data_IF_832421372590
#
_entry.id   IF_832421372590
#
_cell.length_a   1.000
_cell.length_b   1.000
_cell.length_c   1.000
_cell.angle_alpha   90.00
_cell.angle_beta   90.00
_cell.angle_gamma   90.00
#
_symmetry.space_group_name_H-M   'P 1'
#
loop_
_entity.id
_entity.type
_entity.pdbx_description
1 polymer ?
#
# COMPACT_ATOMS: atom_id res chain seq x y z
N UNK A 1 15.43 -18.18 37.55
CA UNK A 1 14.40 -17.22 36.85
C UNK A 1 13.74 -17.21 35.37
N UNK A 2 13.02 -17.62 35.30
CA UNK A 2 12.39 -17.28 33.72
C UNK A 2 11.34 -15.85 33.78
N UNK A 3 11.84 -15.16 32.70
CA UNK A 3 11.14 -14.18 32.42
C UNK A 3 10.21 -14.63 31.21
N UNK A 4 8.62 -14.46 31.50
CA UNK A 4 7.82 -14.60 30.84
C UNK A 4 7.39 -13.75 29.65
N UNK A 5 8.19 -13.59 28.54
CA UNK A 5 7.82 -12.29 27.72
C UNK A 5 6.44 -12.91 26.90
N UNK A 6 5.38 -12.18 27.94
CA UNK A 6 4.36 -11.12 27.68
C UNK A 6 4.40 -10.67 25.94
N UNK A 7 4.06 -11.54 25.00
CA UNK A 7 3.76 -10.40 23.47
C UNK A 7 2.79 -10.08 23.78
N UNK A 8 2.54 -9.30 23.29
CA UNK A 8 1.38 -7.88 23.38
C UNK A 8 0.28 -8.94 22.21
N UNK A 9 -0.57 -8.58 22.13
CA UNK A 9 -1.62 -8.77 20.40
C UNK A 9 -1.26 -8.76 19.30
N UNK A 10 -0.98 -7.39 19.04
CA UNK A 10 -0.37 -6.58 17.59
C UNK A 10 1.02 -7.53 17.62
N UNK A 11 1.67 -7.62 18.52
CA UNK A 11 3.19 -8.09 17.93
C UNK A 11 2.76 -9.73 17.74
N UNK A 12 2.59 -10.60 18.40
CA UNK A 12 1.67 -11.71 17.57
C UNK A 12 0.97 -11.80 16.76
N UNK A 13 -0.29 -11.15 15.81
CA UNK A 13 -0.59 -10.64 15.10
C UNK A 13 -0.06 -10.33 13.65
N UNK A 14 1.17 -9.65 14.22
CA UNK A 14 2.10 -9.36 12.71
C UNK A 14 3.05 -10.40 12.84
N UNK A 15 3.58 -11.08 13.80
CA UNK A 15 4.46 -12.27 13.69
C UNK A 15 3.47 -13.71 12.73
N UNK A 16 2.08 -13.80 13.12
CA UNK A 16 1.32 -14.57 12.87
C UNK A 16 0.88 -14.65 10.80
N UNK A 17 0.84 -12.75 10.47
CA UNK A 17 0.82 -12.23 9.57
C UNK A 17 2.25 -12.55 8.68
N UNK A 18 3.00 -12.56 9.03
CA UNK A 18 4.67 -12.46 8.88
C UNK A 18 4.78 -13.98 8.46
N UNK A 19 4.53 -14.69 8.86
CA UNK A 19 4.22 -16.29 9.06
C UNK A 19 3.75 -17.01 7.75
N UNK A 20 2.60 -16.09 7.45
CA UNK A 20 1.32 -16.51 6.49
C UNK A 20 2.12 -15.75 5.42
N UNK A 21 2.28 -14.62 5.11
CA UNK A 21 2.94 -13.93 3.99
C UNK A 21 4.09 -14.57 3.87
N UNK A 22 5.03 -15.35 4.14
CA UNK A 22 5.88 -16.38 3.46
C UNK A 22 5.65 -17.29 3.44
N UNK A 23 4.82 -18.01 3.94
CA UNK A 23 4.34 -19.22 3.20
C UNK A 23 3.55 -19.59 1.68
N UNK A 24 3.73 -17.84 1.06
CA UNK A 24 3.11 -18.10 0.15
C UNK A 24 3.87 -18.43 -1.30
N UNK A 25 3.64 -19.32 -2.38
CA UNK A 25 4.54 -19.40 -3.15
C UNK A 25 4.91 -17.66 -3.90
N UNK A 26 5.73 -17.77 -4.67
CA UNK A 26 6.35 -16.47 -5.23
C UNK A 26 4.71 -16.64 -6.52
N UNK A 27 4.53 -15.29 -6.59
CA UNK A 27 3.66 -14.80 -7.65
C UNK A 27 4.33 -15.22 -8.97
N UNK A 28 3.14 -16.56 -9.61
CA UNK A 28 4.07 -16.34 -10.82
C UNK A 28 4.45 -15.58 -11.84
N UNK A 29 5.05 -15.85 -12.42
CA UNK A 29 4.88 -14.81 -13.99
C UNK A 29 3.50 -14.97 -14.40
N UNK A 30 3.16 -14.69 -14.38
CA UNK A 30 1.16 -14.39 -14.28
C UNK A 30 1.01 -14.82 -15.91
N UNK A 31 1.41 -15.58 -16.29
CA UNK A 31 1.19 -15.41 -17.86
C UNK A 31 -0.09 -16.09 -18.61
N UNK A 32 -1.27 -16.65 -17.39
CA UNK A 32 -2.88 -16.57 -17.82
C UNK A 32 -2.99 -15.85 -17.27
N UNK A 33 -3.79 -14.55 -17.57
CA UNK A 33 -4.70 -13.92 -16.77
C UNK A 33 -6.39 -15.09 -16.35
N UNK A 34 -6.23 -16.04 -17.00
CA UNK A 34 -7.04 -16.72 -16.67
C UNK A 34 -7.59 -17.50 -15.85
N UNK A 35 -6.26 -18.45 -15.72
CA UNK A 35 -5.65 -19.29 -14.32
C UNK A 35 -6.20 -18.71 -13.04
N UNK A 36 -7.83 -19.04 -12.72
CA UNK A 36 -8.65 -18.78 -11.29
C UNK A 36 -7.54 -18.76 -10.00
N UNK A 37 -6.62 -19.83 -9.93
CA UNK A 37 -5.68 -19.95 -9.28
C UNK A 37 -4.85 -19.31 -8.41
N UNK A 38 -4.19 -18.53 -9.99
CA UNK A 38 -3.26 -17.23 -10.04
C UNK A 38 -3.96 -16.41 -9.69
N UNK A 39 -4.97 -15.93 -9.99
CA UNK A 39 -5.77 -14.84 -9.39
C UNK A 39 -6.44 -14.81 -7.95
N UNK A 40 -6.46 -16.33 -7.34
CA UNK A 40 -6.83 -16.45 -5.94
C UNK A 40 -5.67 -15.89 -5.24
N UNK A 41 -4.45 -16.22 -5.56
CA UNK A 41 -3.16 -16.01 -5.14
C UNK A 41 -3.05 -15.18 -4.96
N UNK A 42 -2.74 -14.37 -5.86
CA UNK A 42 -2.32 -12.73 -6.46
C UNK A 42 -3.70 -11.69 -5.55
N UNK A 43 -5.01 -12.57 -5.10
CA UNK A 43 -5.82 -11.97 -4.29
C UNK A 43 -5.46 -11.45 -2.73
N UNK A 44 -4.75 -13.33 -2.62
CA UNK A 44 -4.81 -12.88 -1.31
C UNK A 44 -3.32 -12.55 -0.82
N UNK A 45 -2.18 -12.39 -1.70
CA UNK A 45 -1.09 -11.34 -1.34
C UNK A 45 -1.34 -10.15 -0.99
N UNK A 46 -2.41 -9.67 -1.72
CA UNK A 46 -2.91 -8.28 -1.87
C UNK A 46 -3.62 -8.30 -0.60
N UNK A 47 -4.76 -9.00 -0.17
CA UNK A 47 -5.26 -8.86 1.22
C UNK A 47 -4.56 -8.82 2.04
N UNK A 48 -3.51 -9.70 2.32
CA UNK A 48 -2.87 -10.22 3.06
C UNK A 48 -1.61 -8.57 3.40
N UNK A 49 -1.18 -7.91 2.68
CA UNK A 49 -0.47 -6.85 2.85
C UNK A 49 -1.42 -5.51 2.91
N UNK A 50 -3.05 -5.96 3.00
CA UNK A 50 -3.93 -4.85 3.29
C UNK A 50 -3.98 -5.24 4.90
N UNK A 51 -4.36 -6.40 5.43
CA UNK A 51 -4.57 -6.25 6.72
C UNK A 51 -3.14 -6.11 7.07
N UNK A 52 -1.83 -6.26 6.84
CA UNK A 52 -0.94 -6.07 7.08
C UNK A 52 -0.40 -4.28 7.73
N UNK A 53 -0.82 -3.31 6.80
CA UNK A 53 -1.34 -1.96 6.40
C UNK A 53 -2.26 -2.04 7.72
N UNK A 54 -3.35 -2.57 7.65
CA UNK A 54 -4.87 -1.95 8.53
C UNK A 54 -4.49 -2.51 9.95
N UNK A 55 -3.40 -2.89 10.64
CA UNK A 55 -2.90 -3.90 11.39
C UNK A 55 -1.71 -2.68 12.34
N UNK A 56 -1.07 -2.69 11.58
CA UNK A 56 0.16 -1.75 11.58
C UNK A 56 -0.33 0.15 11.86
N UNK A 57 -1.81 0.25 11.10
CA UNK A 57 -2.49 1.91 11.42
C UNK A 57 -3.57 1.83 13.23
N UNK A 58 -3.73 0.23 13.36
CA UNK A 58 -3.83 0.41 14.67
C UNK A 58 -3.04 0.28 15.75
N UNK A 59 -1.94 0.48 15.93
CA UNK A 59 -1.15 0.53 16.52
C UNK A 59 -0.86 1.92 17.26
N UNK A 60 -0.53 1.97 18.55
CA UNK A 60 -0.28 3.58 18.96
C UNK A 60 0.87 4.50 18.58
N UNK A 61 2.31 3.31 18.00
CA UNK A 61 3.42 3.56 17.14
C UNK A 61 3.32 3.66 15.44
N UNK A 62 2.18 3.94 14.76
CA UNK A 62 1.93 3.56 13.31
C UNK A 62 2.53 5.02 12.92
N UNK A 63 2.60 5.88 13.63
CA UNK A 63 3.74 7.06 13.16
C UNK A 63 5.11 7.14 12.75
N UNK A 64 5.55 6.10 13.64
CA UNK A 64 6.82 5.90 13.91
C UNK A 64 7.45 5.74 11.88
N UNK A 65 8.51 6.02 11.49
CA UNK A 65 9.23 6.18 10.50
C UNK A 65 9.36 4.25 10.00
N UNK A 66 9.93 3.28 10.53
CA UNK A 66 9.77 1.91 10.76
C UNK A 66 8.27 1.50 10.21
N UNK A 67 7.28 1.59 10.87
CA UNK A 67 6.03 1.33 10.98
C UNK A 67 5.60 2.04 9.25
N UNK A 68 5.95 3.27 8.75
CA UNK A 68 5.82 3.89 7.85
C UNK A 68 6.27 2.88 6.53
N UNK A 69 7.32 2.95 6.73
CA UNK A 69 8.76 2.12 5.68
C UNK A 69 7.35 0.39 5.67
N UNK A 70 7.12 0.14 6.42
CA UNK A 70 6.63 -1.31 6.47
C UNK A 70 5.20 -0.95 5.46
N UNK A 71 4.32 0.13 5.91
CA UNK A 71 3.04 0.03 5.28
C UNK A 71 3.26 0.66 3.57
N UNK A 72 4.52 1.59 3.15
CA UNK A 72 4.61 1.30 1.94
C UNK A 72 5.41 0.23 1.20
N UNK A 73 5.94 -1.17 2.04
CA UNK A 73 5.95 -1.95 1.29
C UNK A 73 4.96 -2.45 0.86
N UNK A 74 3.98 -2.93 2.09
CA UNK A 74 2.87 -3.60 1.39
C UNK A 74 1.95 -3.07 0.75
N UNK A 75 1.93 -1.05 0.83
CA UNK A 75 0.80 -0.73 -0.69
C UNK A 75 1.76 -0.94 -2.29
N UNK A 76 2.96 -0.98 -1.90
CA UNK A 76 3.95 -1.97 -3.36
C UNK A 76 3.51 -3.46 -3.71
N UNK A 77 3.45 -4.03 -2.13
CA UNK A 77 2.89 -5.45 -2.75
C UNK A 77 1.60 -5.46 -2.92
N UNK A 78 0.68 -4.72 -2.42
CA UNK A 78 -0.72 -4.97 -3.35
C UNK A 78 -0.75 -4.05 -4.90
N UNK A 79 -0.24 -3.13 -5.02
CA UNK A 79 0.19 -2.88 -6.50
C UNK A 79 0.92 -3.73 -7.64
N UNK A 80 1.78 -4.41 -7.06
CA UNK A 80 2.36 -5.49 -7.86
C UNK A 80 1.41 -7.00 -7.79
N UNK A 81 0.83 -7.32 -6.99
CA UNK A 81 -0.14 -8.33 -7.02
C UNK A 81 -1.01 -8.08 -7.63
N UNK A 82 -1.78 -7.19 -7.64
CA UNK A 82 -2.96 -6.74 -8.51
C UNK A 82 -2.99 -6.12 -10.20
N UNK A 83 -1.82 -5.76 -10.34
CA UNK A 83 -1.29 -4.91 -11.45
C UNK A 83 -0.99 -5.75 -12.58
N UNK A 84 -0.69 -7.31 -12.43
CA UNK A 84 -0.86 -7.95 -13.16
C UNK A 84 -1.59 -8.80 -13.65
N UNK A 85 -3.22 -7.78 -12.74
CA UNK A 85 -4.38 -8.98 -13.71
C UNK A 85 -5.53 -7.88 -14.67
N UNK A 86 -5.53 -7.78 -15.40
CA UNK A 86 -6.91 -7.09 -15.94
C UNK A 86 -7.48 -7.92 -16.50
N UNK A 87 -8.55 -7.90 -15.37
CA UNK A 87 -9.85 -8.66 -15.99
C UNK A 87 -10.42 -7.82 -16.49
N UNK A 88 -11.90 -8.40 -17.26
CA UNK A 88 -13.62 -7.55 -17.75
C UNK A 88 -14.27 -7.70 -16.76
N UNK A 89 -13.96 -8.32 -15.56
CA UNK A 89 -14.75 -8.27 -14.85
C UNK A 89 -13.90 -7.89 -13.32
N UNK A 90 -13.72 -6.49 -13.03
CA UNK A 90 -13.11 -6.36 -11.58
C UNK A 90 -13.63 -6.16 -10.72
N UNK A 91 -13.25 -7.09 -9.39
CA UNK A 91 -14.59 -7.43 -8.22
C UNK A 91 -13.89 -6.40 -7.27
N UNK A 92 -15.06 -6.29 -6.62
CA UNK A 92 -15.08 -4.44 -5.63
C UNK A 92 -14.16 -4.62 -4.93
N UNK A 93 -14.00 -6.09 -4.44
CA UNK A 93 -12.50 -5.63 -3.22
C UNK A 93 -11.42 -4.86 -3.98
N UNK A 94 -10.85 -5.30 -5.36
CA UNK A 94 -9.77 -4.91 -6.19
C UNK A 94 -10.05 -3.43 -5.57
N UNK A 95 -10.73 -2.59 -6.05
CA UNK A 95 -10.95 -1.13 -6.31
C UNK A 95 -10.21 -0.72 -4.34
N UNK A 96 -10.91 -1.42 -3.31
CA UNK A 96 -11.12 -1.18 -2.13
C UNK A 96 -9.17 -1.45 -1.46
N UNK A 97 -8.62 -2.82 -2.10
CA UNK A 97 -7.52 -2.32 -1.94
C UNK A 97 -6.37 -1.56 -3.03
N UNK A 98 -6.61 -1.04 -4.03
CA UNK A 98 -5.83 -0.07 -4.56
C UNK A 98 -6.28 1.21 -3.96
N UNK A 99 -7.53 1.12 -3.03
CA UNK A 99 -7.72 2.50 -2.72
C UNK A 99 -6.60 2.67 -0.99
N UNK A 100 -6.30 1.51 -0.50
CA UNK A 100 -5.92 1.29 0.51
C UNK A 100 -4.47 1.78 0.25
N UNK A 101 -3.52 0.73 -0.60
CA UNK A 101 -2.30 0.85 -1.08
C UNK A 101 -2.13 2.41 -1.53
N UNK A 102 -3.30 3.64 -2.57
CA UNK A 102 -2.89 4.69 -2.76
C UNK A 102 -3.25 5.55 -1.14
N UNK A 103 -3.97 5.37 -1.06
CA UNK A 103 -3.60 6.10 0.44
C UNK A 103 -2.53 6.22 1.65
N UNK A 104 -2.03 5.23 1.72
CA UNK A 104 -0.67 4.95 2.07
C UNK A 104 0.63 5.42 1.56
N UNK A 105 0.62 5.66 -0.17
CA UNK A 105 1.27 6.25 -0.85
C UNK A 105 1.32 8.02 -0.80
N UNK A 106 -0.16 8.43 -0.74
CA UNK A 106 -0.68 10.01 -0.44
C UNK A 106 -0.09 10.16 0.99
N UNK A 107 -0.22 9.74 2.05
CA UNK A 107 0.51 9.95 3.24
C UNK A 107 1.79 9.86 3.35
N UNK A 108 2.79 9.26 2.75
CA UNK A 108 4.46 9.01 3.09
C UNK A 108 4.21 10.44 1.85
N UNK A 109 4.01 10.51 0.79
CA UNK A 109 4.31 11.64 0.03
C UNK A 109 4.39 12.66 0.79
N UNK A 110 3.41 13.21 1.37
CA UNK A 110 2.62 14.11 2.03
C UNK A 110 3.62 14.55 3.39
N UNK A 111 4.01 13.29 3.93
CA UNK A 111 4.98 13.31 5.21
C UNK A 111 6.66 13.85 4.26
N UNK A 112 6.40 13.50 3.19
CA UNK A 112 8.10 13.76 2.43
C UNK A 112 8.60 15.03 2.23
N UNK A 113 7.14 15.61 1.79
CA UNK A 113 7.22 16.87 0.99
C UNK A 113 7.19 17.85 2.72
N UNK A 114 6.47 18.08 3.68
CA UNK A 114 6.94 17.98 5.37
C UNK A 114 7.98 18.22 5.78
N UNK A 115 8.34 16.99 5.41
CA UNK A 115 10.30 16.83 6.07
C UNK A 115 10.79 17.72 5.38
N UNK A 116 10.99 18.20 3.95
CA UNK A 116 11.52 18.84 2.65
C UNK A 116 11.63 20.19 3.70
N UNK A 117 9.83 20.57 3.07
CA UNK A 117 10.00 22.13 3.56
C UNK A 117 10.11 22.19 5.19
N UNK A 118 10.48 21.76 6.26
CA UNK A 118 10.57 22.09 7.63
C UNK A 118 12.40 22.07 7.05
N UNK A 119 12.77 21.07 6.55
CA UNK A 119 14.40 20.78 6.62
C UNK A 119 15.20 22.07 5.76
N UNK A 120 14.20 22.59 4.35
CA UNK A 120 14.76 23.85 3.89
C UNK A 120 14.54 25.28 4.82
N UNK A 121 13.38 25.05 5.37
CA UNK A 121 13.36 26.26 6.40
C UNK A 121 14.77 26.31 7.52
N UNK A 122 15.22 25.05 8.27
CA UNK A 122 16.03 24.96 8.79
C UNK A 122 17.15 25.05 8.40
N UNK A 123 17.66 24.88 7.15
CA UNK A 123 19.21 24.48 7.10
C UNK A 123 19.49 26.04 5.61
N UNK A 124 18.51 26.98 5.33
CA UNK A 124 18.46 28.12 5.10
C UNK A 124 19.38 27.90 3.64
N UNK A 125 19.32 26.74 2.82
CA UNK A 125 20.29 26.77 1.52
C UNK A 125 19.84 25.37 1.03
N UNK A 126 18.85 25.04 0.15
CA UNK A 126 19.05 24.27 -1.21
C UNK A 126 20.11 23.16 -1.40
N UNK A 127 20.23 22.17 -0.16
CA UNK A 127 20.07 20.60 -0.12
C UNK A 127 18.99 20.22 -0.56
N UNK A 128 18.38 19.53 -2.00
CA UNK A 128 17.70 18.88 -1.75
C UNK A 128 17.63 17.83 -1.53
N UNK A 129 16.40 17.48 -0.63
CA UNK A 129 16.52 16.24 0.16
C UNK A 129 16.34 15.04 -1.21
N UNK A 130 16.65 13.71 -0.86
CA UNK A 130 17.09 12.99 -1.68
C UNK A 130 15.79 12.88 -2.46
N UNK A 131 15.23 13.27 -3.24
CA UNK A 131 13.91 13.20 -4.81
C UNK A 131 13.84 12.09 -5.29
N UNK A 132 14.95 11.03 -5.15
CA UNK A 132 14.92 9.79 -5.71
C UNK A 132 13.60 8.65 -4.76
N UNK A 133 13.39 9.43 -3.41
CA UNK A 133 12.15 8.29 -2.73
C UNK A 133 10.91 9.32 -3.38
N UNK A 134 10.30 10.13 -3.23
CA UNK A 134 9.27 10.89 -3.22
C UNK A 134 9.34 10.68 -5.14
N UNK A 135 9.81 10.42 -5.80
CA UNK A 135 9.82 10.37 -6.81
C UNK A 135 9.61 8.85 -7.90
N UNK A 136 9.63 7.37 -6.68
CA UNK A 136 9.27 6.61 -6.63
C UNK A 136 8.06 6.46 -6.08
N UNK A 137 7.93 6.88 -5.14
CA UNK A 137 6.21 7.02 -4.38
C UNK A 137 5.45 7.46 -5.34
N UNK A 138 5.63 8.82 -6.25
CA UNK A 138 4.44 9.75 -6.84
C UNK A 138 4.70 8.21 -8.42
N UNK A 139 5.47 7.74 -8.53
CA UNK A 139 5.28 6.75 -10.10
C UNK A 139 4.28 5.68 -9.69
N UNK A 140 4.66 5.13 -7.59
CA UNK A 140 3.64 3.95 -7.96
C UNK A 140 1.99 4.75 -7.98
N UNK A 141 2.08 5.26 -7.01
CA UNK A 141 1.08 6.43 -7.29
C UNK A 141 0.36 6.71 -8.09
N UNK A 142 0.68 6.78 -9.33
CA UNK A 142 0.32 7.33 -10.89
C UNK A 142 0.16 5.73 -11.36
N UNK A 143 0.72 4.80 -11.34
CA UNK A 143 0.35 3.58 -11.11
C UNK A 143 -1.25 2.88 -11.01
N UNK A 144 -1.19 2.98 -9.08
CA UNK A 144 -2.51 2.64 -8.80
C UNK A 144 -3.26 3.48 -9.38
N UNK A 145 -3.69 5.06 -9.59
CA UNK A 145 -4.40 5.84 -9.71
C UNK A 145 -5.13 5.98 -11.47
N UNK A 146 -3.85 5.17 -12.13
CA UNK A 146 -4.87 5.11 -13.77
C UNK A 146 -5.40 3.46 -13.59
N UNK A 147 -4.87 2.55 -12.78
CA UNK A 147 -5.31 1.31 -12.54
C UNK A 147 -6.71 1.74 -12.39
N UNK A 148 -6.97 2.37 -10.90
CA UNK A 148 -8.43 2.54 -10.87
C UNK A 148 -8.97 3.13 -11.49
N UNK A 149 -8.02 4.45 -12.39
CA UNK A 149 -9.11 5.44 -13.36
C UNK A 149 -10.07 4.32 -14.62
N UNK A 150 -9.24 3.29 -14.87
CA UNK A 150 -9.83 2.22 -15.75
C UNK A 150 -10.79 1.25 -14.95
N UNK A 151 -10.90 1.20 -13.88
CA UNK A 151 -11.77 0.03 -13.62
C UNK A 151 -13.17 1.14 -12.95
N UNK A 152 -12.80 2.56 -12.46
CA UNK A 152 -13.79 3.27 -12.72
C UNK A 152 -15.29 3.39 -13.70
N UNK A 153 -14.44 3.20 -15.16
CA UNK A 153 -15.43 2.95 -16.03
C UNK A 153 -15.92 1.88 -16.00
N UNK A 154 -15.60 0.33 -15.45
CA UNK A 154 -16.22 -0.54 -15.41
C UNK A 154 -17.40 -0.75 -14.07
N UNK A 155 -17.34 0.34 -12.95
CA UNK A 155 -17.58 -0.61 -11.43
C UNK A 155 -18.14 1.05 -10.89
N UNK A 156 -19.00 1.26 -10.70
CA UNK A 156 -19.66 2.34 -10.20
C UNK A 156 -18.82 2.99 -8.45
N UNK A 157 -18.71 1.76 -7.82
CA UNK A 157 -18.34 1.60 -6.62
C UNK A 157 -16.97 1.71 -6.66
N UNK A 158 -16.04 1.66 -7.71
CA UNK A 158 -14.74 1.63 -8.14
C UNK A 158 -14.60 3.45 -8.45
N UNK A 159 -15.16 3.66 -9.03
CA UNK A 159 -15.63 5.30 -9.17
C UNK A 159 -15.42 6.10 -8.11
N UNK A 160 -16.58 5.56 -6.83
CA UNK A 160 -16.54 6.36 -5.75
C UNK A 160 -15.49 6.34 -5.44
N UNK A 161 -14.51 5.05 -5.34
CA UNK A 161 -13.10 5.38 -4.18
C UNK A 161 -12.48 6.23 -4.82
N UNK A 162 -12.27 5.76 -6.00
CA UNK A 162 -11.30 6.75 -6.76
C UNK A 162 -11.53 8.57 -6.80
N UNK A 163 -12.82 8.82 -6.98
CA UNK A 163 -13.07 10.41 -6.60
C UNK A 163 -12.94 10.49 -5.26
N UNK A 164 -12.96 9.56 -4.25
CA UNK A 164 -12.69 10.18 -3.10
C UNK A 164 -11.20 10.16 -2.65
N UNK A 165 -10.20 9.33 -3.54
CA UNK A 165 -8.89 9.78 -3.54
C UNK A 165 -8.65 10.67 -4.17
N UNK A 166 -9.28 11.08 -5.41
CA UNK A 166 -8.56 12.62 -6.13
C UNK A 166 -8.34 13.98 -5.56
N UNK A 167 -10.09 13.70 -4.15
CA UNK A 167 -10.50 14.98 -3.55
C UNK A 167 -9.45 15.05 -2.28
N UNK A 168 -8.48 13.82 -1.84
CA UNK A 168 -7.53 13.77 -1.07
C UNK A 168 -6.74 14.46 -1.56
N UNK A 169 -6.27 13.59 -2.91
CA UNK A 169 -5.09 14.21 -3.45
C UNK A 169 -5.08 15.77 -3.81
N UNK A 170 -6.60 16.15 -3.77
CA UNK A 170 -6.72 17.71 -4.44
C UNK A 170 -6.30 18.61 -3.17
N UNK A 171 -6.29 17.72 -2.06
CA UNK A 171 -6.56 18.82 -0.64
C UNK A 171 -4.89 18.71 0.10
N UNK A 172 -3.96 18.06 -0.25
CA UNK A 172 -2.52 17.39 -0.38
C UNK A 172 -1.93 19.12 -0.69
#
# INVERSE_FOLDING_TARGET
MSRKFKMNSYDWLEYRLSQFWDSFPPLPALRDEADVAARALALTHAITAAAAIKLRESRPDAGSRLAQGKRVAAARGILASLGAFHSANVHPIVGSLYSIACHVLLEEIRAAREFREVWAESLGQRMSPPASDEDRLVADLRDGLVTMAVYAAESSFIAHKFNVLMQYYASM
#
